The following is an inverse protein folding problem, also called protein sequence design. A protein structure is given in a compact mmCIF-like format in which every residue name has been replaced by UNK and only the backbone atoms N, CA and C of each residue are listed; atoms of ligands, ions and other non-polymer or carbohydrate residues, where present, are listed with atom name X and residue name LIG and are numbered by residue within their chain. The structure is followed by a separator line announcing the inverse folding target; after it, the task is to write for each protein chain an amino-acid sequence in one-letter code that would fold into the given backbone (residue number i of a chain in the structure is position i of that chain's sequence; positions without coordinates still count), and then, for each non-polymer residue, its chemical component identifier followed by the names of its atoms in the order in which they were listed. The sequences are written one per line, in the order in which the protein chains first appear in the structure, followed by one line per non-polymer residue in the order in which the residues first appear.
data_IF_517290161880
#
_entry.id   IF_517290161880
#
_cell.length_a   1.000
_cell.length_b   1.000
_cell.length_c   1.000
_cell.angle_alpha   90.00
_cell.angle_beta   90.00
_cell.angle_gamma   90.00
#
_symmetry.space_group_name_H-M   'P 1'
#
loop_
_entity.id
_entity.type
_entity.pdbx_description
1 polymer ?
#
# COMPACT_ATOMS: atom_id res chain seq x y z
N UNK A 1 -11.25 -6.29 6.65
CA UNK A 1 -11.12 -5.86 4.91
C UNK A 1 -11.83 -5.52 4.46
N UNK A 2 -12.17 -4.49 4.11
CA UNK A 2 -13.58 -3.77 2.75
C UNK A 2 -12.50 -2.61 2.03
N UNK A 3 -11.42 -1.67 2.91
CA UNK A 3 -11.00 -0.57 2.26
C UNK A 3 -10.43 -1.08 0.45
N UNK A 4 -9.97 -2.08 0.44
CA UNK A 4 -9.09 -2.73 -1.37
C UNK A 4 -10.31 -2.38 -1.92
N UNK A 5 -11.25 -2.78 -1.28
CA UNK A 5 -12.92 -2.82 -3.06
C UNK A 5 -13.34 -1.29 -3.12
N UNK A 6 -12.87 -0.40 -2.18
CA UNK A 6 -13.43 0.69 -2.42
C UNK A 6 -13.03 1.39 -3.89
N UNK A 7 -13.76 1.71 -4.65
CA UNK A 7 -13.15 1.62 -6.32
C UNK A 7 -12.68 3.50 -6.28
N UNK A 8 -13.20 4.32 -5.10
CA UNK A 8 -12.31 5.54 -5.36
C UNK A 8 -11.09 6.03 -4.53
N UNK A 9 -10.13 5.97 -5.87
CA UNK A 9 -8.82 5.88 -4.97
C UNK A 9 -8.32 6.96 -3.68
N UNK A 10 -8.96 7.81 -4.17
CA UNK A 10 -8.45 9.27 -2.60
C UNK A 10 -9.51 8.68 -1.44
N UNK A 11 -11.03 8.25 -1.56
CA UNK A 11 -11.30 7.43 -0.69
C UNK A 11 -10.77 6.52 -0.27
N UNK A 12 -10.35 5.06 -0.58
CA UNK A 12 -9.50 4.37 -0.34
C UNK A 12 -8.54 4.69 0.43
N UNK A 13 -7.61 5.51 -0.26
CA UNK A 13 -6.65 6.07 0.77
C UNK A 13 -6.88 6.94 1.82
N UNK A 14 -8.05 7.36 1.97
CA UNK A 14 -7.97 7.90 3.33
C UNK A 14 -8.80 7.18 4.57
N UNK A 15 -9.82 6.02 3.84
CA UNK A 15 -9.72 5.32 5.07
C UNK A 15 -8.25 4.45 5.48
N UNK A 16 -7.63 4.21 4.93
CA UNK A 16 -5.98 3.29 5.20
C UNK A 16 -5.49 4.56 6.51
N UNK A 17 -5.90 5.58 6.06
CA UNK A 17 -5.19 6.70 6.83
C UNK A 17 -5.77 6.74 7.76
N UNK A 18 -7.57 6.82 8.31
CA UNK A 18 -8.50 6.57 9.26
C UNK A 18 -8.12 5.57 10.05
N UNK A 19 -7.03 4.31 9.26
CA UNK A 19 -6.87 3.36 10.13
C UNK A 19 -5.41 2.95 10.50
N UNK A 20 -4.65 4.50 10.53
CA UNK A 20 -3.86 4.42 11.92
C UNK A 20 -2.19 4.64 10.24
N UNK A 21 -2.50 3.83 8.69
CA UNK A 21 -1.81 3.83 8.21
C UNK A 21 -0.97 5.43 7.85
N UNK A 22 0.28 5.19 7.41
CA UNK A 22 1.33 6.49 7.05
C UNK A 22 1.52 6.53 5.68
N UNK A 23 0.68 7.31 5.17
CA UNK A 23 0.58 6.91 3.46
C UNK A 23 0.83 8.65 3.19
N UNK A 24 1.62 9.48 2.55
CA UNK A 24 1.66 10.27 1.65
C UNK A 24 0.72 11.21 1.32
N UNK A 25 1.03 12.29 0.68
CA UNK A 25 0.20 13.31 -0.33
C UNK A 25 0.27 12.60 -1.60
N UNK A 26 -0.95 12.92 -2.46
CA UNK A 26 -0.88 12.55 -4.11
C UNK A 26 -0.67 11.15 -4.36
N UNK A 27 -0.53 10.48 -3.60
CA UNK A 27 -0.60 8.62 -3.73
C UNK A 27 -1.35 8.11 -4.13
N UNK A 28 -1.36 7.31 -5.02
CA UNK A 28 -2.52 5.67 -5.28
C UNK A 28 -2.18 4.39 -4.88
N UNK A 29 -2.99 3.79 -4.91
CA UNK A 29 -3.09 2.81 -4.36
C UNK A 29 -4.07 1.89 -5.22
N UNK A 30 -4.08 0.65 -5.98
CA UNK A 30 -4.97 0.08 -6.60
C UNK A 30 -5.60 -0.69 -5.96
N UNK A 31 -7.14 -0.70 -7.11
CA UNK A 31 -7.92 -1.66 -6.36
C UNK A 31 -7.43 -2.65 -6.25
N UNK A 32 -8.03 -3.66 -4.69
CA UNK A 32 -7.38 -4.75 -4.67
C UNK A 32 -6.09 -4.70 -4.60
N UNK A 33 -5.34 -3.86 -4.01
CA UNK A 33 -4.43 -3.77 -3.41
C UNK A 33 -4.45 -4.02 -2.02
N UNK A 34 -4.31 -5.06 -1.43
CA UNK A 34 -4.15 -5.22 0.10
C UNK A 34 -2.77 -4.45 0.57
N UNK A 35 -2.75 -3.90 1.64
CA UNK A 35 -1.77 -3.59 2.49
C UNK A 35 -1.75 -4.42 4.10
N UNK A 36 -0.27 -4.80 4.51
CA UNK A 36 -0.55 -5.46 5.86
C UNK A 36 -1.38 -5.11 7.11
N UNK A 37 -2.41 -5.80 7.35
CA UNK A 37 -3.19 -4.70 8.43
C UNK A 37 -2.95 -4.94 10.04
N UNK A 38 -1.83 -5.98 10.24
CA UNK A 38 -1.65 -6.63 11.55
C UNK A 38 0.01 -5.73 11.38
N UNK A 39 0.33 -4.90 11.01
CA UNK A 39 1.75 -4.42 10.24
C UNK A 39 1.65 -3.02 10.28
N UNK A 40 0.39 -2.41 10.18
CA UNK A 40 0.25 -1.26 9.68
C UNK A 40 1.45 0.13 10.17
N UNK A 41 1.64 -0.31 11.34
CA UNK A 41 2.55 0.94 11.92
C UNK A 41 4.26 0.67 11.54
N UNK A 42 4.23 -0.89 10.88
CA UNK A 42 5.63 -0.54 10.11
C UNK A 42 5.67 -0.52 8.82
N UNK A 43 4.71 0.15 8.09
CA UNK A 43 4.65 0.43 6.43
C UNK A 43 4.35 1.86 6.83
N UNK A 44 5.76 2.51 5.76
CA UNK A 44 5.62 3.86 5.27
C UNK A 44 5.17 4.34 4.13
N UNK A 45 4.31 4.91 3.86
CA UNK A 45 4.29 4.90 2.34
C UNK A 45 4.71 6.63 1.98
N UNK A 46 5.51 6.73 1.29
CA UNK A 46 6.28 8.40 0.84
C UNK A 46 4.79 9.17 -0.08
N UNK A 47 5.17 10.44 -0.10
CA UNK A 47 4.73 10.92 -1.42
C UNK A 47 4.33 10.91 -2.96
N UNK A 48 3.37 11.11 -3.55
CA UNK A 48 3.73 10.91 -5.10
C UNK A 48 4.03 8.87 -5.69
N UNK A 49 3.30 8.04 -4.63
CA UNK A 49 4.03 7.23 -4.88
C UNK A 49 2.51 6.51 -5.58
N UNK A 50 3.12 5.48 -6.35
CA UNK A 50 2.04 4.84 -7.03
C UNK A 50 2.13 3.36 -6.90
N UNK A 51 1.17 2.47 -6.86
CA UNK A 51 1.33 1.14 -6.01
C UNK A 51 0.06 0.27 -6.67
N UNK A 52 0.03 -0.15 -7.66
CA UNK A 52 -0.80 -1.40 -8.75
C UNK A 52 -0.76 -2.55 -8.01
N UNK A 53 0.27 -3.24 -7.04
CA UNK A 53 0.53 -4.21 -6.56
C UNK A 53 0.38 -4.18 -5.44
N UNK A 54 -0.52 -5.20 -4.22
CA UNK A 54 -0.44 -5.00 -3.15
C UNK A 54 1.16 -5.27 -2.40
N UNK A 55 1.43 -4.27 -0.80
CA UNK A 55 2.87 -4.27 -0.19
C UNK A 55 2.34 -5.08 0.93
N UNK A 56 2.66 -6.49 1.41
CA UNK A 56 2.33 -7.37 2.39
C UNK A 56 3.87 -7.98 2.86
N UNK A 57 4.20 -8.42 4.10
CA UNK A 57 5.10 -9.07 4.09
C UNK A 57 5.30 -10.57 3.91
N UNK A 58 5.54 -11.08 3.58
CA UNK A 58 5.81 -12.39 2.91
C UNK A 58 6.08 -13.60 3.71
N UNK A 59 5.54 -14.63 3.54
CA UNK A 59 5.71 -15.59 4.61
C UNK A 59 6.95 -15.66 5.67
N UNK A 60 7.45 -15.80 6.44
CA UNK A 60 8.34 -15.68 8.02
C UNK A 60 9.38 -14.55 7.54
N UNK A 61 8.43 -12.85 7.06
CA UNK A 61 9.38 -12.07 7.56
C UNK A 61 9.51 -11.42 8.98
N UNK A 62 10.12 -11.09 10.09
CA UNK A 62 9.97 -10.50 11.57
C UNK A 62 9.39 -9.36 11.28
N UNK A 63 7.89 -9.13 10.99
CA UNK A 63 7.53 -7.91 10.71
C UNK A 63 8.76 -6.59 10.71
N UNK A 64 9.54 -6.88 9.38
CA UNK A 64 10.58 -5.48 9.27
C UNK A 64 10.06 -4.71 8.73
N UNK A 65 10.48 -3.12 8.99
CA UNK A 65 9.76 -2.04 8.54
C UNK A 65 9.67 -1.80 7.18
N UNK A 66 8.86 -1.81 6.44
CA UNK A 66 8.73 -1.29 4.87
C UNK A 66 8.60 0.22 4.64
N UNK A 67 9.51 0.91 3.88
CA UNK A 67 9.72 1.95 3.31
C UNK A 67 9.55 2.09 2.10
N UNK A 68 8.16 2.56 1.72
CA UNK A 68 8.22 3.27 0.15
C UNK A 68 8.49 4.44 0.41
N UNK A 69 9.66 5.15 -0.69
CA UNK A 69 9.83 6.42 -0.61
C UNK A 69 9.03 7.07 -1.38
N UNK A 70 9.46 8.51 -1.44
CA UNK A 70 8.60 9.83 -1.94
C UNK A 70 8.98 9.36 -3.77
N UNK A 71 7.66 9.40 -4.99
CA UNK A 71 7.95 9.17 -6.01
C UNK A 71 8.24 7.61 -6.77
N UNK A 72 7.93 6.88 -5.49
CA UNK A 72 7.74 5.30 -5.97
C UNK A 72 6.90 4.74 -6.60
N UNK A 73 7.31 4.16 -7.79
CA UNK A 73 6.41 3.33 -8.34
C UNK A 73 6.46 1.88 -8.66
N UNK A 74 5.17 0.99 -8.02
CA UNK A 74 5.52 -0.43 -7.80
C UNK A 74 4.48 -1.15 -7.94
N UNK A 75 5.21 -1.67 -8.67
CA UNK A 75 3.92 -2.85 -10.15
C UNK A 75 4.90 -4.06 -10.37
N UNK A 76 4.02 -5.09 -10.60
CA UNK A 76 4.29 -6.54 -11.29
C UNK A 76 4.06 -6.52 -12.87
N UNK A 77 4.93 -6.74 -13.05
CA UNK A 77 5.37 -6.86 -14.69
C UNK A 77 5.36 -8.86 -14.16
N UNK A 78 3.96 -9.15 -14.75
CA UNK A 78 3.47 -10.66 -15.00
C UNK A 78 4.27 -10.73 -15.94
N UNK A 79 5.88 -11.62 -16.28
CA UNK A 79 5.99 -12.20 -17.27
C UNK A 79 5.34 -13.55 -18.33
N UNK A 80 4.66 -13.21 -19.37
CA UNK A 80 3.71 -13.77 -19.65
C UNK A 80 4.37 -14.79 -21.18
N UNK A 81 5.41 -15.30 -20.76
CA UNK A 81 6.27 -16.30 -21.19
C UNK A 81 6.95 -17.19 -20.47
#
# INVERSE_FOLDING_TARGET
MVIPIIPFSNLRIQCYRWCGYKIGKNTFIGMRCYLDDMCYNLIEIGNNVTISYGACHARKQGHNKIVIKDGAYIEIVRRLW
#
